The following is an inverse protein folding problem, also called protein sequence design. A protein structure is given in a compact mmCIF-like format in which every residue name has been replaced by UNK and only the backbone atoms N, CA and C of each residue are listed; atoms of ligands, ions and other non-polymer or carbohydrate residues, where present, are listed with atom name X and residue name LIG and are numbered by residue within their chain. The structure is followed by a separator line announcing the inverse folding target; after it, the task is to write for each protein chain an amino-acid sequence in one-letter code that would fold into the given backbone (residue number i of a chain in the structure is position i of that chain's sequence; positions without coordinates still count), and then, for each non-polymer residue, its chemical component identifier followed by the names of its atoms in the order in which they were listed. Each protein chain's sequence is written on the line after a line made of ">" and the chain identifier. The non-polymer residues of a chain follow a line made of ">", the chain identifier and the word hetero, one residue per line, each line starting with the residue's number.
data_IF_045817910481
#
_entry.id   IF_045817910481
#
_cell.length_a   1.000
_cell.length_b   1.000
_cell.length_c   1.000
_cell.angle_alpha   90.00
_cell.angle_beta   90.00
_cell.angle_gamma   90.00
#
_symmetry.space_group_name_H-M   'P 1'
#
loop_
_entity.id
_entity.type
_entity.pdbx_description
1 polymer ?
#
# COMPACT_ATOMS: atom_id res chain seq x y z
N UNK A 1 2.75 13.49 -11.53
CA UNK A 1 3.08 14.04 -10.40
C UNK A 1 3.47 15.61 -9.74
N UNK A 2 2.86 16.66 -9.67
CA UNK A 2 3.65 17.65 -9.60
C UNK A 2 3.90 17.79 -7.90
N UNK A 3 5.27 17.80 -7.35
CA UNK A 3 5.48 17.60 -5.81
C UNK A 3 4.80 19.29 -5.62
N UNK A 4 4.15 19.58 -4.18
CA UNK A 4 3.73 20.86 -4.26
C UNK A 4 5.03 22.05 -3.58
N UNK A 5 5.97 22.13 -3.81
CA UNK A 5 7.25 22.60 -3.60
C UNK A 5 8.40 22.22 -4.86
N UNK A 6 9.16 23.44 -4.84
CA UNK A 6 10.36 23.81 -5.78
C UNK A 6 11.62 23.20 -5.11
N UNK A 7 12.65 22.33 -5.53
CA UNK A 7 13.76 22.16 -5.26
C UNK A 7 14.37 23.19 -4.24
N UNK A 8 13.91 24.49 -4.55
CA UNK A 8 14.94 25.40 -3.40
C UNK A 8 14.35 25.25 -2.05
N UNK A 9 12.92 25.54 -2.11
CA UNK A 9 12.16 25.25 -0.86
C UNK A 9 12.62 23.88 0.04
N UNK A 10 12.57 22.72 -0.56
CA UNK A 10 13.50 21.16 -0.38
C UNK A 10 14.74 21.78 0.41
N UNK A 11 15.69 23.03 -0.51
CA UNK A 11 16.89 22.47 -0.01
C UNK A 11 16.98 23.59 1.24
N UNK A 12 16.04 24.78 1.27
CA UNK A 12 16.39 25.69 2.21
C UNK A 12 15.86 25.27 3.43
N UNK A 13 14.53 24.42 3.58
CA UNK A 13 14.11 23.40 4.65
C UNK A 13 14.98 22.06 5.11
N UNK A 14 16.28 21.82 4.21
CA UNK A 14 16.56 20.83 4.42
C UNK A 14 16.46 19.63 4.24
N UNK A 15 15.10 19.40 3.15
CA UNK A 15 14.59 18.27 3.30
C UNK A 15 15.18 17.24 2.14
N UNK A 16 15.49 15.87 3.05
CA UNK A 16 15.95 14.61 2.54
C UNK A 16 15.02 13.93 1.83
N UNK A 17 14.93 13.86 0.66
CA UNK A 17 14.08 12.45 -0.22
C UNK A 17 14.54 11.09 -0.32
N UNK A 18 13.83 10.37 0.31
CA UNK A 18 14.67 8.88 0.16
C UNK A 18 13.48 7.79 -1.19
N UNK A 19 14.08 7.33 -2.39
CA UNK A 19 13.63 7.03 -3.07
C UNK A 19 13.83 5.64 -2.80
N UNK A 20 13.27 4.62 -2.97
CA UNK A 20 13.63 3.28 -2.92
C UNK A 20 12.29 2.02 -3.21
N UNK A 21 12.80 0.62 -3.20
CA UNK A 21 11.80 -0.17 -2.67
C UNK A 21 11.94 -0.27 -1.20
N UNK A 22 10.30 -0.54 -1.07
CA UNK A 22 10.48 -1.04 0.46
C UNK A 22 11.14 -2.28 0.80
N UNK A 23 11.89 -2.11 1.96
CA UNK A 23 13.07 -3.50 1.84
C UNK A 23 12.17 -4.41 2.84
N UNK A 24 11.41 -5.09 2.15
CA UNK A 24 10.06 -6.38 2.88
C UNK A 24 11.09 -6.92 3.49
N UNK A 25 12.36 -8.32 3.12
CA UNK A 25 12.69 -9.32 4.29
C UNK A 25 13.15 -8.74 5.43
N UNK A 26 14.22 -7.27 5.16
CA UNK A 26 14.47 -6.60 6.60
C UNK A 26 13.19 -6.43 7.44
N UNK A 27 12.24 -5.93 7.06
CA UNK A 27 11.35 -5.73 8.22
C UNK A 27 9.65 -6.50 7.94
N UNK A 28 9.79 -7.63 7.65
CA UNK A 28 8.75 -8.73 7.65
C UNK A 28 8.49 -8.88 9.18
N UNK A 29 8.92 -9.87 9.59
CA UNK A 29 9.22 -10.49 10.97
C UNK A 29 8.08 -9.82 11.83
N UNK A 30 9.11 -8.41 12.20
CA UNK A 30 8.06 -7.10 12.83
C UNK A 30 6.80 -6.66 12.57
N UNK A 31 6.74 -6.75 11.00
CA UNK A 31 5.56 -6.10 10.46
C UNK A 31 4.02 -7.29 10.73
N UNK A 32 4.76 -8.39 11.07
CA UNK A 32 4.25 -9.70 10.74
C UNK A 32 3.12 -9.60 12.47
N UNK A 33 4.15 -9.50 13.27
CA UNK A 33 3.96 -9.24 14.62
C UNK A 33 2.79 -8.51 14.80
N UNK A 34 3.27 -6.89 14.60
CA UNK A 34 2.21 -6.02 14.80
C UNK A 34 1.07 -5.94 13.82
N UNK A 35 0.90 -6.75 12.91
CA UNK A 35 -0.59 -6.97 11.95
C UNK A 35 -1.39 -8.39 13.24
N UNK A 36 -0.27 -9.42 13.66
CA UNK A 36 -1.07 -9.76 14.61
C UNK A 36 -2.51 -8.89 15.89
N UNK A 37 -1.35 -8.04 16.13
CA UNK A 37 -1.95 -7.15 17.22
C UNK A 37 -2.81 -6.08 16.77
N UNK A 38 -2.80 -5.69 15.99
CA UNK A 38 -3.40 -4.59 15.36
C UNK A 38 -4.19 -4.90 14.11
N UNK A 39 -4.71 -6.09 13.39
CA UNK A 39 -5.76 -6.71 12.89
C UNK A 39 -6.86 -6.07 13.07
N UNK A 40 -7.60 -5.99 13.90
CA UNK A 40 -9.05 -5.12 14.25
C UNK A 40 -8.68 -3.54 13.43
N UNK A 41 -7.70 -2.75 13.71
CA UNK A 41 -7.90 -1.83 13.07
C UNK A 41 -7.39 -1.61 11.54
N UNK A 42 -7.19 -3.05 11.02
CA UNK A 42 -6.96 -2.81 9.51
C UNK A 42 -7.66 -3.86 8.82
N UNK A 43 -8.90 -4.17 9.17
CA UNK A 43 -9.44 -5.27 8.89
C UNK A 43 -10.57 -4.71 7.67
N UNK A 44 -10.78 -3.32 7.10
CA UNK A 44 -11.29 -2.39 6.67
C UNK A 44 -10.70 -3.07 4.88
N UNK A 45 -9.08 -2.88 5.08
CA UNK A 45 -8.48 -3.56 4.27
C UNK A 45 -8.80 -4.48 3.20
N UNK A 46 -9.44 -6.08 4.30
CA UNK A 46 -10.13 -7.00 3.29
C UNK A 46 -10.89 -7.32 3.05
N UNK A 47 -12.03 -5.92 2.68
CA UNK A 47 -13.66 -6.10 2.34
C UNK A 47 -13.71 -7.01 0.89
N UNK A 48 -13.11 -6.74 -0.15
CA UNK A 48 -12.72 -7.36 -1.19
C UNK A 48 -12.60 -8.75 -1.87
N UNK A 49 -12.60 -10.00 -1.07
CA UNK A 49 -12.26 -11.22 -1.33
C UNK A 49 -12.77 -11.84 -2.64
N UNK A 50 -12.31 -12.38 -3.49
CA UNK A 50 -12.88 -13.29 -4.66
C UNK A 50 -11.57 -13.97 -5.18
N UNK A 51 -12.45 -15.31 -5.72
CA UNK A 51 -11.72 -16.20 -6.70
C UNK A 51 -10.97 -15.62 -7.62
N UNK A 52 -9.61 -16.65 -7.37
CA UNK A 52 -8.37 -16.59 -8.84
C UNK A 52 -8.60 -15.95 -10.21
N UNK A 53 -10.18 -17.11 -10.24
CA UNK A 53 -10.92 -16.83 -11.73
C UNK A 53 -11.55 -15.73 -12.01
N UNK A 54 -11.74 -14.44 -10.89
CA UNK A 54 -12.31 -13.28 -11.49
C UNK A 54 -11.60 -12.25 -11.12
N UNK A 55 -10.13 -12.66 -10.80
CA UNK A 55 -8.96 -11.83 -11.39
C UNK A 55 -9.11 -10.54 -12.38
N UNK A 56 -9.71 -10.62 -13.84
CA UNK A 56 -9.35 -9.80 -14.49
C UNK A 56 -10.98 -8.55 -14.04
N UNK A 57 -11.94 -9.08 -13.43
CA UNK A 57 -12.96 -8.00 -12.69
C UNK A 57 -12.63 -7.36 -11.43
N UNK A 58 -11.61 -8.29 -10.78
CA UNK A 58 -10.71 -7.64 -9.48
C UNK A 58 -9.85 -6.24 -10.11
N UNK A 59 -8.71 -6.95 -10.81
CA UNK A 59 -8.15 -5.79 -11.70
C UNK A 59 -8.71 -4.51 -12.48
N UNK A 60 -9.84 -4.80 -13.05
CA UNK A 60 -10.69 -3.78 -13.21
C UNK A 60 -11.25 -2.52 -12.35
N UNK A 61 -12.05 -3.05 -11.31
CA UNK A 61 -12.85 -3.12 -9.52
C UNK A 61 -11.29 -1.70 -9.05
N UNK A 62 -10.29 -2.20 -9.36
CA UNK A 62 -8.98 -1.76 -8.59
C UNK A 62 -8.62 -0.16 -9.69
N UNK A 63 -8.20 -0.91 -10.67
CA UNK A 63 -8.00 0.66 -11.71
C UNK A 63 -9.22 1.80 -11.38
N UNK A 64 -10.71 1.40 -11.34
CA UNK A 64 -11.42 2.32 -11.68
C UNK A 64 -11.19 2.64 -10.14
N UNK A 65 -10.75 2.98 -9.21
CA UNK A 65 -10.44 3.01 -7.62
C UNK A 65 -11.81 2.90 -7.29
N UNK A 66 -12.81 2.01 -7.24
CA UNK A 66 -13.50 0.95 -6.51
C UNK A 66 -13.47 0.69 -5.22
N UNK A 67 -12.21 0.04 -5.37
CA UNK A 67 -11.86 -0.49 -3.89
C UNK A 67 -10.05 -0.77 -3.80
N UNK A 68 -9.54 -0.24 -2.24
CA UNK A 68 -8.52 0.67 -2.13
C UNK A 68 -7.37 -1.27 -2.06
N UNK A 69 -8.15 -2.37 -2.28
CA UNK A 69 -7.95 -3.56 -2.27
C UNK A 69 -8.44 -4.95 -2.50
N UNK A 70 -7.54 -5.55 -3.56
CA UNK A 70 -8.65 -6.70 -3.70
C UNK A 70 -7.66 -7.65 -2.63
N UNK A 71 -8.22 -9.11 -2.90
CA UNK A 71 -6.90 -10.43 -2.07
C UNK A 71 -8.09 -11.49 -2.53
N UNK A 72 -7.43 -12.24 -3.46
CA UNK A 72 -7.43 -13.32 -4.08
C UNK A 72 -7.40 -14.59 -3.34
N UNK A 73 -9.00 -15.51 -3.09
CA UNK A 73 -8.16 -16.89 -2.52
C UNK A 73 -8.33 -17.49 -4.06
N UNK A 74 -7.66 -18.91 -4.10
CA UNK A 74 -7.24 -20.02 -4.86
C UNK A 74 -8.12 -21.03 -5.15
#
# INVERSE_FOLDING_TARGET
>A
MQIPWTGDDAYTKNIRVQMGRCPVRSVFDEALKLLEQKQDQIGFLFDHIMPLAKAPEGYALFEQRKTQKVVFTL
#
